data_IF_625130287298
#
_entry.id   IF_625130287298
#
_cell.length_a   1.000
_cell.length_b   1.000
_cell.length_c   1.000
_cell.angle_alpha   90.00
_cell.angle_beta   90.00
_cell.angle_gamma   90.00
#
_symmetry.space_group_name_H-M   'P 1'
#
loop_
_entity.id
_entity.type
_entity.pdbx_description
1 polymer ?
#
# COMPACT_ATOMS: atom_id res chain seq x y z
N UNK A 1 28.47 -13.97 29.30
CA UNK A 1 27.41 -13.66 29.65
C UNK A 1 26.22 -13.81 28.65
N UNK A 2 26.01 -15.15 29.09
CA UNK A 2 24.59 -15.33 27.72
C UNK A 2 23.11 -14.53 28.45
N UNK A 3 22.78 -13.33 28.23
CA UNK A 3 21.45 -12.71 28.17
C UNK A 3 20.08 -14.35 28.03
N UNK A 4 19.58 -14.18 29.66
CA UNK A 4 18.52 -14.98 29.54
C UNK A 4 17.08 -13.94 29.06
N UNK A 5 16.71 -14.25 27.45
CA UNK A 5 15.63 -13.72 27.02
C UNK A 5 14.15 -13.99 28.26
N UNK A 6 13.37 -13.11 28.74
CA UNK A 6 12.46 -13.24 29.53
C UNK A 6 11.50 -13.30 28.41
N UNK A 7 10.94 -14.91 28.97
CA UNK A 7 9.00 -15.53 28.02
C UNK A 7 7.92 -14.33 28.61
N UNK A 8 7.28 -13.98 27.95
CA UNK A 8 6.62 -13.15 28.01
C UNK A 8 5.42 -14.31 28.75
N UNK A 9 4.56 -13.34 30.06
CA UNK A 9 3.72 -14.59 30.55
C UNK A 9 2.35 -14.83 29.73
N UNK A 10 1.74 -14.17 28.20
CA UNK A 10 0.78 -14.19 27.56
C UNK A 10 0.95 -15.62 26.65
N UNK A 11 2.28 -16.29 26.63
CA UNK A 11 2.61 -17.23 25.79
C UNK A 11 2.42 -18.60 26.71
N UNK A 12 1.43 -18.82 27.74
CA UNK A 12 1.07 -20.54 28.87
C UNK A 12 0.60 -20.98 27.70
N UNK A 13 1.97 -21.64 26.97
CA UNK A 13 1.57 -23.30 26.77
C UNK A 13 0.59 -24.17 26.32
N UNK A 14 -0.37 -23.11 25.28
CA UNK A 14 -0.76 -23.72 24.21
C UNK A 14 -0.03 -24.40 23.03
N UNK A 15 0.34 -25.34 23.38
CA UNK A 15 0.73 -26.06 22.50
C UNK A 15 -0.78 -26.51 22.00
N UNK A 16 -1.76 -25.90 21.26
CA UNK A 16 -3.21 -26.08 20.24
C UNK A 16 -2.08 -27.45 19.16
N UNK A 17 -3.01 -28.53 19.52
CA UNK A 17 -1.93 -29.91 19.44
C UNK A 17 -3.16 -29.36 17.27
N UNK A 18 -1.62 -28.60 16.62
CA UNK A 18 -1.61 -27.97 15.47
C UNK A 18 -2.87 -29.27 14.66
N UNK A 19 -4.42 -28.41 13.99
CA UNK A 19 -5.04 -29.46 13.48
C UNK A 19 -3.97 -30.75 12.75
N UNK A 20 -4.44 -31.89 12.26
CA UNK A 20 -4.15 -32.44 11.93
C UNK A 20 -3.91 -32.53 10.35
N UNK A 21 -4.67 -31.24 10.25
CA UNK A 21 -5.09 -31.05 8.54
C UNK A 21 -4.41 -29.56 8.19
N UNK A 22 -3.63 -29.31 8.92
CA UNK A 22 -2.50 -28.58 9.14
C UNK A 22 -1.48 -28.83 8.62
N UNK A 23 -1.22 -30.10 9.47
CA UNK A 23 0.10 -30.43 9.39
C UNK A 23 0.28 -31.47 7.77
N UNK A 24 -0.93 -31.92 7.57
CA UNK A 24 -1.25 -32.94 5.96
C UNK A 24 -0.77 -32.29 4.98
N UNK A 25 -0.44 -30.81 4.88
CA UNK A 25 -0.30 -29.98 3.60
C UNK A 25 -1.47 -30.01 2.62
N UNK A 26 -2.80 -30.78 3.17
CA UNK A 26 -3.87 -30.53 2.30
C UNK A 26 -4.25 -29.09 2.48
N UNK A 27 -4.09 -28.57 1.06
CA UNK A 27 -4.45 -27.19 0.38
C UNK A 27 -5.67 -27.39 0.61
N UNK A 28 -6.55 -26.19 1.14
CA UNK A 28 -7.59 -26.01 0.71
C UNK A 28 -8.44 -25.88 -0.46
N UNK A 29 -9.45 -26.74 -1.08
CA UNK A 29 -9.59 -26.67 -2.66
C UNK A 29 -9.83 -25.45 -3.29
N UNK A 30 -9.87 -24.43 -2.73
CA UNK A 30 -9.70 -22.85 -2.89
C UNK A 30 -8.31 -22.77 -3.35
N UNK A 31 -7.41 -22.77 -2.27
CA UNK A 31 -6.15 -22.55 -2.28
C UNK A 31 -5.16 -23.43 -3.21
N UNK A 32 -5.31 -23.12 -4.74
CA UNK A 32 -4.44 -24.28 -5.83
C UNK A 32 -5.24 -23.78 -7.09
N UNK A 33 -6.40 -23.22 -6.94
CA UNK A 33 -7.09 -23.12 -8.44
C UNK A 33 -6.14 -21.81 -8.52
N UNK A 34 -5.94 -21.74 -9.78
CA UNK A 34 -5.54 -20.15 -10.25
C UNK A 34 -6.59 -19.06 -10.16
N UNK A 35 -6.04 -17.71 -9.59
CA UNK A 35 -7.28 -16.99 -9.88
C UNK A 35 -7.35 -16.69 -11.68
N UNK A 36 -8.54 -16.15 -11.82
CA UNK A 36 -9.20 -16.07 -13.19
C UNK A 36 -8.32 -14.73 -13.98
N UNK A 37 -7.77 -13.95 -12.68
CA UNK A 37 -6.64 -12.82 -13.21
C UNK A 37 -5.00 -13.82 -13.32
N UNK A 38 -4.89 -14.45 -12.89
CA UNK A 38 -4.02 -15.30 -13.53
C UNK A 38 -3.52 -15.82 -14.79
N UNK A 39 -4.55 -16.80 -14.97
CA UNK A 39 -5.08 -17.04 -16.14
C UNK A 39 -5.11 -16.33 -17.61
N UNK A 40 -5.75 -15.06 -16.86
CA UNK A 40 -6.09 -13.85 -17.89
C UNK A 40 -4.80 -13.17 -18.17
N UNK A 41 -3.71 -13.25 -17.24
CA UNK A 41 -2.16 -12.81 -17.21
C UNK A 41 -0.91 -13.28 -18.42
N UNK A 42 -1.72 -14.96 -18.85
CA UNK A 42 -1.05 -15.57 -19.90
C UNK A 42 -1.05 -14.51 -21.10
N UNK A 43 -2.67 -14.02 -21.26
CA UNK A 43 -2.70 -13.43 -22.55
C UNK A 43 -1.79 -12.20 -22.92
N UNK A 44 -1.25 -11.44 -24.07
CA UNK A 44 -0.23 -10.59 -24.28
C UNK A 44 -1.08 -9.68 -24.73
N UNK A 45 -2.11 -9.96 -25.00
CA UNK A 45 -3.38 -8.88 -25.15
C UNK A 45 -3.64 -8.24 -23.84
N UNK A 46 -4.54 -9.12 -23.35
CA UNK A 46 -4.72 -9.03 -21.55
C UNK A 46 -3.53 -7.95 -21.11
N UNK A 47 -2.32 -7.85 -20.88
CA UNK A 47 -0.89 -7.79 -20.29
C UNK A 47 -0.97 -6.63 -21.05
N UNK A 48 -1.20 -6.44 -22.48
CA UNK A 48 -0.98 -4.82 -23.04
C UNK A 48 -2.13 -3.53 -22.65
N UNK A 49 -3.38 -4.33 -22.35
CA UNK A 49 -4.57 -3.32 -21.96
C UNK A 49 -4.36 -2.99 -20.62
N UNK A 50 -3.92 -3.92 -20.00
CA UNK A 50 -3.32 -3.68 -18.56
C UNK A 50 -2.15 -2.44 -18.25
N UNK A 51 -1.39 -3.10 -18.96
CA UNK A 51 0.10 -1.53 -18.88
C UNK A 51 -0.36 -0.86 -19.42
N UNK A 52 -1.16 -0.09 -20.76
CA UNK A 52 -2.18 0.77 -20.70
C UNK A 52 -2.78 1.06 -20.05
N UNK A 53 -3.46 0.88 -18.77
CA UNK A 53 -4.24 1.19 -17.72
C UNK A 53 -3.14 1.62 -16.68
N UNK A 54 -2.25 0.82 -16.37
CA UNK A 54 -1.17 1.55 -15.46
C UNK A 54 -0.18 2.75 -15.40
N UNK A 55 0.38 3.08 -16.63
CA UNK A 55 0.24 3.70 -17.40
C UNK A 55 -0.21 5.23 -17.28
N UNK A 56 -1.28 4.92 -17.15
CA UNK A 56 -2.46 6.19 -17.48
C UNK A 56 -2.50 7.02 -16.25
N UNK A 57 -1.97 8.15 -16.00
CA UNK A 57 -1.78 9.15 -14.88
C UNK A 57 -2.41 10.74 -15.36
N UNK A 58 -3.30 11.18 -14.48
CA UNK A 58 -2.95 10.82 -13.47
C UNK A 58 -4.53 9.53 -13.02
N UNK A 59 -4.12 8.61 -11.97
CA UNK A 59 -4.89 8.05 -11.83
C UNK A 59 -6.63 8.16 -11.18
N UNK A 60 -7.41 7.10 -10.81
CA UNK A 60 -8.84 7.41 -10.28
C UNK A 60 -8.88 8.46 -8.72
N UNK A 61 -7.85 7.38 -7.67
CA UNK A 61 -7.62 8.41 -6.38
C UNK A 61 -6.87 9.66 -6.49
N UNK A 62 -5.67 10.17 -7.39
CA UNK A 62 -4.80 10.99 -7.78
C UNK A 62 -5.78 12.50 -8.29
N UNK A 63 -7.22 11.88 -8.82
CA UNK A 63 -8.12 12.90 -9.61
C UNK A 63 -8.81 13.22 -8.37
N UNK A 64 -9.20 12.43 -7.49
CA UNK A 64 -10.52 12.55 -6.77
C UNK A 64 -9.01 13.99 -5.53
N UNK A 65 -7.42 13.38 -5.04
CA UNK A 65 -7.24 13.91 -4.68
C UNK A 65 -6.57 15.73 -5.13
N UNK A 66 -6.59 16.21 -6.66
CA UNK A 66 -6.75 16.74 -7.31
C UNK A 66 -7.64 17.77 -7.03
N UNK A 67 -9.14 17.06 -7.09
CA UNK A 67 -10.31 18.24 -6.33
C UNK A 67 -10.03 18.50 -5.65
N UNK A 68 -9.88 17.32 -4.22
CA UNK A 68 -9.81 17.97 -2.54
C UNK A 68 -8.92 19.34 -2.85
N UNK A 69 -7.58 19.27 -2.91
CA UNK A 69 -6.42 20.11 -3.27
C UNK A 69 -6.84 21.54 -3.72
N UNK A 70 -7.63 21.40 -5.02
CA UNK A 70 -8.24 22.63 -5.45
C UNK A 70 -9.53 23.10 -4.54
N UNK A 71 -10.56 21.98 -4.07
CA UNK A 71 -12.04 23.00 -3.68
C UNK A 71 -11.25 23.28 -2.16
N UNK A 72 -10.41 23.01 -1.13
CA UNK A 72 -9.48 23.32 -0.47
C UNK A 72 -8.59 24.71 -0.24
N UNK A 73 -8.13 25.24 -1.46
CA UNK A 73 -7.23 26.02 -2.05
C UNK A 73 -5.96 25.43 -1.03
N UNK A 74 -5.56 24.21 -0.96
CA UNK A 74 -4.10 23.59 -0.30
C UNK A 74 -3.43 24.19 -1.25
N UNK A 75 -1.75 23.99 -0.71
CA UNK A 75 -0.77 24.69 -1.25
C UNK A 75 0.07 23.44 -2.24
N UNK A 76 -0.67 22.32 -2.63
CA UNK A 76 0.20 20.95 -2.96
C UNK A 76 -0.25 21.35 -4.71
N UNK A 77 0.70 20.73 -5.51
CA UNK A 77 0.53 20.76 -7.23
C UNK A 77 1.04 19.04 -7.60
N UNK A 78 0.11 18.83 -8.35
CA UNK A 78 -0.25 17.41 -8.67
C UNK A 78 1.41 17.11 -9.82
N UNK A 79 2.49 15.96 -9.09
CA UNK A 79 3.96 15.67 -9.97
C UNK A 79 4.09 14.51 -9.94
N UNK A 80 2.53 13.38 -10.01
CA UNK A 80 2.66 11.87 -10.20
C UNK A 80 2.80 11.64 -11.44
N UNK A 81 3.20 12.21 -12.34
CA UNK A 81 2.98 11.39 -13.65
C UNK A 81 4.65 11.56 -14.08
N UNK A 82 5.78 11.78 -13.06
CA UNK A 82 6.89 10.95 -13.13
C UNK A 82 7.81 12.29 -13.61
N UNK A 83 7.34 13.76 -13.81
CA UNK A 83 8.21 14.72 -13.87
C UNK A 83 8.82 15.31 -12.58
N UNK A 84 8.74 14.65 -11.82
CA UNK A 84 9.55 15.30 -10.76
C UNK A 84 10.08 13.67 -9.85
N UNK A 85 11.48 13.98 -10.04
CA UNK A 85 11.83 13.02 -9.08
C UNK A 85 12.90 13.24 -7.88
N UNK A 86 12.68 12.88 -6.66
CA UNK A 86 13.44 13.39 -5.73
C UNK A 86 14.26 12.12 -4.60
N UNK A 87 15.41 12.29 -4.47
CA UNK A 87 15.98 10.69 -4.31
C UNK A 87 15.79 9.43 -5.06
N UNK A 88 15.45 9.22 -6.15
CA UNK A 88 14.28 8.00 -6.97
C UNK A 88 13.29 8.14 -6.13
N UNK A 89 12.63 8.64 -5.68
CA UNK A 89 11.20 8.39 -5.60
C UNK A 89 10.38 9.54 -6.77
N UNK A 90 9.55 9.14 -6.72
CA UNK A 90 8.25 10.09 -7.70
C UNK A 90 7.15 10.49 -6.38
N UNK A 91 7.24 11.60 -6.12
CA UNK A 91 5.98 11.74 -5.14
C UNK A 91 4.26 12.44 -6.23
N UNK A 92 3.67 11.55 -5.76
CA UNK A 92 2.68 12.11 -6.39
C UNK A 92 1.90 13.73 -6.15
N UNK A 93 2.39 14.14 -5.31
CA UNK A 93 1.66 15.55 -5.19
C UNK A 93 3.38 16.82 -4.03
N UNK A 94 3.46 17.85 -4.56
CA UNK A 94 5.01 18.52 -3.77
C UNK A 94 3.97 19.59 -3.64
N UNK A 95 4.39 20.60 -2.49
CA UNK A 95 4.15 22.11 -2.05
C UNK A 95 5.44 22.55 -2.06
N UNK A 96 5.52 23.69 -2.57
CA UNK A 96 6.46 24.29 -2.47
C UNK A 96 7.32 25.14 -1.35
N UNK A 97 6.04 25.17 -0.78
CA UNK A 97 6.80 26.15 0.89
C UNK A 97 5.08 25.86 2.08
N UNK A 98 5.44 25.11 3.16
CA UNK A 98 6.59 24.29 3.08
C UNK A 98 6.78 23.69 2.44
N UNK A 99 8.14 22.36 2.47
CA UNK A 99 8.42 21.61 1.30
C UNK A 99 7.74 20.39 2.01
N UNK A 100 6.71 19.88 1.34
CA UNK A 100 5.98 18.70 1.64
C UNK A 100 5.50 18.16 0.33
N UNK A 101 5.25 16.59 0.56
CA UNK A 101 4.73 15.65 -0.41
C UNK A 101 3.64 14.46 0.33
N UNK A 102 3.08 14.89 -0.84
CA UNK A 102 1.74 13.23 -0.65
C UNK A 102 1.92 12.45 -1.07
N UNK A 103 1.57 11.44 -0.97
CA UNK A 103 1.82 10.24 -1.49
C UNK A 103 0.44 9.08 -1.71
N UNK A 104 -0.69 9.16 -2.85
CA UNK A 104 -1.83 8.12 -2.73
C UNK A 104 -1.69 6.59 -2.96
N UNK A 105 -1.81 6.60 -1.44
CA UNK A 105 -1.94 4.41 -1.57
C UNK A 105 -3.16 3.98 -2.03
N UNK A 106 -3.06 2.61 -2.58
CA UNK A 106 -4.30 1.92 -2.46
C UNK A 106 -4.44 0.87 -1.44
N UNK A 107 -5.51 0.39 -0.67
CA UNK A 107 -5.29 -0.38 0.44
C UNK A 107 -5.18 -1.90 0.07
N UNK A 108 -5.83 -1.95 -1.40
CA UNK A 108 -5.27 -3.42 -2.06
C UNK A 108 -3.47 -4.21 -1.95
N UNK A 109 -2.90 -3.06 -1.92
CA UNK A 109 -1.01 -3.24 -1.72
C UNK A 109 -0.54 -3.16 -0.61
N UNK A 110 -1.33 -2.43 0.57
CA UNK A 110 -0.67 -2.49 1.55
C UNK A 110 -1.59 -3.40 3.21
N UNK A 111 -1.74 -4.43 2.78
CA UNK A 111 -2.31 -5.49 3.61
C UNK A 111 -1.30 -5.61 5.18
N UNK A 112 -0.14 -5.12 5.40
CA UNK A 112 0.78 -5.53 6.11
C UNK A 112 1.37 -4.16 6.95
N UNK A 113 0.70 -2.59 6.93
CA UNK A 113 1.05 -1.92 7.57
C UNK A 113 -0.42 -1.70 8.26
N UNK A 114 -1.68 -2.18 8.44
CA UNK A 114 -3.11 -1.82 8.40
C UNK A 114 -3.21 -2.59 10.07
N UNK A 115 -2.02 -3.07 10.49
CA UNK A 115 -2.66 -3.74 11.85
C UNK A 115 -2.47 -2.84 13.69
N UNK A 116 -1.88 -1.37 12.88
CA UNK A 116 -1.57 -0.50 13.83
C UNK A 116 -2.70 0.69 13.98
N UNK A 117 -3.40 0.49 13.39
CA UNK A 117 -4.34 1.78 13.52
C UNK A 117 -6.15 0.88 13.16
N UNK A 118 -6.16 1.12 13.83
CA UNK A 118 -7.81 0.44 14.16
C UNK A 118 -8.86 1.89 14.35
N UNK A 119 -9.18 2.04 13.45
CA UNK A 119 -10.54 3.11 12.93
C UNK A 119 -11.93 1.82 12.59
N UNK A 120 -13.19 2.01 12.70
CA UNK A 120 -14.19 1.40 12.24
C UNK A 120 -13.92 1.38 10.96
N UNK A 121 -14.10 0.34 9.99
CA UNK A 121 -14.80 0.44 9.06
C UNK A 121 -15.80 0.83 8.44
N UNK A 122 -16.09 2.24 7.71
CA UNK A 122 -17.40 1.82 6.40
C UNK A 122 -16.53 3.10 5.43
N UNK A 123 -16.55 2.45 4.34
CA UNK A 123 -16.23 3.08 3.07
C UNK A 123 -14.62 2.76 2.87
N UNK A 124 -14.79 2.31 1.73
CA UNK A 124 -13.02 2.04 0.57
C UNK A 124 -12.18 3.44 0.85
N UNK A 125 -11.67 3.38 1.79
CA UNK A 125 -10.74 4.88 2.25
C UNK A 125 -9.85 4.75 1.85
N UNK A 126 -9.34 5.33 0.58
CA UNK A 126 -8.01 5.89 0.32
C UNK A 126 -6.80 6.53 1.57
N UNK A 127 -6.05 5.67 1.73
CA UNK A 127 -5.00 6.37 2.60
C UNK A 127 -4.22 7.41 2.21
N UNK A 128 -4.06 8.70 2.43
CA UNK A 128 -3.19 9.41 2.35
C UNK A 128 -1.88 9.87 3.68
N UNK A 129 -0.68 9.62 3.09
CA UNK A 129 -0.03 10.13 3.76
C UNK A 129 1.15 11.45 3.35
N UNK A 130 1.01 12.12 4.41
CA UNK A 130 1.64 13.47 4.07
C UNK A 130 3.15 13.06 4.61
N UNK A 131 4.11 13.80 4.20
CA UNK A 131 5.63 13.62 4.92
C UNK A 131 6.28 15.33 4.35
N UNK A 132 6.94 15.26 5.37
CA UNK A 132 7.95 16.84 5.34
C UNK A 132 9.33 16.26 4.81
N UNK A 133 9.45 16.90 3.47
CA UNK A 133 11.02 16.70 3.45
C UNK A 133 11.96 17.36 4.12
N UNK A 134 12.69 16.92 5.16
CA UNK A 134 13.51 17.02 5.70
C UNK A 134 14.94 17.32 4.96
N UNK A 135 15.35 18.74 4.27
CA UNK A 135 16.99 18.65 3.66
C UNK A 135 17.53 18.91 5.09
N UNK A 136 18.70 17.70 4.86
CA UNK A 136 19.89 17.82 6.42
C UNK A 136 20.53 19.61 5.10
N UNK A 137 20.76 20.43 6.46
CA UNK A 137 21.04 21.49 6.21
C UNK A 137 22.96 20.79 6.05
N UNK A 138 23.45 21.24 4.39
CA UNK A 138 24.34 21.21 3.90
C UNK A 138 25.05 22.18 4.90
#
# INVERSE_FOLDING_TARGET
SKGMLAKTPWNKGKSSKRDPRILSGRKHPQYGKPSRISELNKKPEFIKKRLKGLIKKPNKPEKIMINLIKKNNLPFNYVGNGQIIIEGFCPDFLSKNPKQIIEVFGDYWHLLLTLFMILPQSQHSFKFKCFDIFSPKI
#
